data_IF_844366092746
#
_entry.id   IF_844366092746
#
_cell.length_a   1.000
_cell.length_b   1.000
_cell.length_c   1.000
_cell.angle_alpha   90.00
_cell.angle_beta   90.00
_cell.angle_gamma   90.00
#
_symmetry.space_group_name_H-M   'P 1'
#
loop_
_entity.id
_entity.type
_entity.pdbx_description
1 polymer ?
#
# COMPACT_ATOMS: atom_id res chain seq x y z
N UNK A 1 44.28 -56.39 -2.77
CA UNK A 1 43.20 -56.41 -2.34
C UNK A 1 42.70 -55.72 -1.55
N UNK A 2 42.03 -54.12 -0.83
CA UNK A 2 42.22 -54.04 0.59
C UNK A 2 41.07 -52.96 0.15
N UNK A 3 40.11 -52.83 0.75
CA UNK A 3 39.78 -52.03 1.94
C UNK A 3 38.45 -50.60 0.82
N UNK A 4 37.22 -50.79 0.85
CA UNK A 4 36.31 -50.35 0.36
C UNK A 4 36.15 -48.70 1.61
N UNK A 5 36.44 -48.23 2.14
CA UNK A 5 35.63 -46.82 2.79
C UNK A 5 34.81 -46.69 2.64
N UNK A 6 33.77 -46.63 3.72
CA UNK A 6 32.31 -46.38 3.71
C UNK A 6 32.57 -45.05 4.04
N UNK A 7 32.10 -43.86 3.94
CA UNK A 7 31.76 -42.65 3.79
C UNK A 7 30.56 -42.04 3.86
N UNK A 8 30.19 -41.41 5.03
CA UNK A 8 28.61 -40.91 4.80
C UNK A 8 28.80 -39.60 4.26
N UNK A 9 27.59 -39.58 3.61
CA UNK A 9 27.04 -38.88 2.63
C UNK A 9 26.52 -37.72 3.68
N UNK A 10 27.22 -36.50 4.08
CA UNK A 10 26.76 -34.98 4.62
C UNK A 10 26.06 -33.95 3.82
N UNK A 11 24.92 -34.24 3.81
CA UNK A 11 23.87 -33.06 3.17
C UNK A 11 24.35 -31.88 3.72
N UNK A 12 24.92 -31.32 2.83
CA UNK A 12 24.91 -29.64 3.68
C UNK A 12 24.07 -29.16 2.42
N UNK A 13 22.58 -28.52 3.30
CA UNK A 13 21.62 -27.54 3.19
C UNK A 13 22.05 -26.62 2.96
N UNK A 14 22.98 -25.95 2.18
CA UNK A 14 23.00 -24.47 1.67
C UNK A 14 21.66 -23.40 2.23
N UNK A 15 21.28 -22.83 3.20
CA UNK A 15 20.63 -21.79 3.02
C UNK A 15 21.58 -20.57 2.37
N UNK A 16 20.75 -20.32 1.08
CA UNK A 16 21.41 -18.87 0.61
C UNK A 16 20.58 -17.77 1.29
N UNK A 17 20.94 -17.08 1.81
CA UNK A 17 20.25 -15.94 2.15
C UNK A 17 20.46 -14.91 0.88
N UNK A 18 19.64 -14.31 0.24
CA UNK A 18 19.18 -13.47 -0.37
C UNK A 18 19.46 -12.22 0.34
N UNK A 19 20.47 -11.87 0.32
CA UNK A 19 20.80 -10.49 0.48
C UNK A 19 20.42 -9.51 -0.92
N UNK A 20 19.23 -9.02 -0.67
CA UNK A 20 19.50 -8.11 -2.06
C UNK A 20 20.13 -7.08 -1.83
N UNK A 21 21.00 -6.79 -2.87
CA UNK A 21 22.38 -5.89 -3.00
C UNK A 21 21.19 -4.22 -2.53
N UNK A 22 22.15 -3.55 -1.91
CA UNK A 22 21.18 -2.03 -1.97
C UNK A 22 21.64 -1.70 -3.57
N UNK A 23 20.23 -1.24 -4.43
CA UNK A 23 20.09 -0.90 -5.39
C UNK A 23 20.50 0.64 -4.94
N UNK A 24 21.30 1.37 -5.61
CA UNK A 24 21.92 2.64 -6.18
C UNK A 24 20.29 3.44 -6.16
N UNK A 25 19.86 3.61 -5.33
CA UNK A 25 18.62 4.54 -5.64
C UNK A 25 19.11 5.85 -6.29
N UNK A 26 18.79 6.54 -7.45
CA UNK A 26 18.73 7.79 -8.44
C UNK A 26 17.79 8.63 -7.43
N UNK A 27 18.25 9.63 -6.97
CA UNK A 27 17.14 10.56 -5.89
C UNK A 27 16.45 11.04 -7.31
N UNK A 28 15.43 10.28 -7.53
CA UNK A 28 14.15 10.60 -8.26
C UNK A 28 13.36 10.49 -7.35
N UNK A 29 11.99 11.26 -7.48
CA UNK A 29 11.00 11.05 -6.63
C UNK A 29 9.52 11.55 -7.69
N UNK A 30 9.53 10.13 -8.87
CA UNK A 30 8.60 10.81 -10.09
C UNK A 30 7.08 10.76 -9.18
N UNK A 31 6.85 10.44 -8.34
CA UNK A 31 5.88 10.90 -8.05
C UNK A 31 5.15 12.33 -7.36
N UNK A 32 6.48 12.61 -6.86
CA UNK A 32 6.16 13.80 -5.90
C UNK A 32 6.43 14.82 -7.32
N UNK A 33 7.07 14.49 -8.25
CA UNK A 33 7.78 15.13 -9.72
C UNK A 33 6.37 15.45 -10.37
N UNK A 34 5.90 14.71 -10.68
CA UNK A 34 4.22 13.82 -12.06
C UNK A 34 3.06 14.89 -10.91
N UNK A 35 3.07 15.06 -9.62
CA UNK A 35 1.66 15.75 -8.96
C UNK A 35 2.71 17.24 -9.20
N UNK A 36 3.21 17.69 -9.11
CA UNK A 36 3.80 19.28 -8.78
C UNK A 36 3.59 19.78 -10.39
N UNK A 37 3.27 19.13 -11.09
CA UNK A 37 2.97 20.07 -12.13
C UNK A 37 1.35 19.73 -12.84
N UNK A 38 0.74 19.21 -11.89
CA UNK A 38 -0.97 19.34 -12.22
C UNK A 38 -1.70 19.54 -11.29
N UNK A 39 -3.18 19.73 -12.20
CA UNK A 39 -3.77 20.16 -10.55
C UNK A 39 -4.81 19.27 -10.01
N UNK A 40 -5.46 19.48 -9.12
CA UNK A 40 -6.24 18.74 -8.34
C UNK A 40 -7.07 17.76 -9.04
N UNK A 41 -7.81 18.08 -9.93
CA UNK A 41 -9.20 17.39 -10.62
C UNK A 41 -8.19 16.41 -11.26
N UNK A 42 -7.09 16.38 -11.56
CA UNK A 42 -6.54 15.82 -12.72
C UNK A 42 -5.38 14.75 -11.75
N UNK A 43 -4.49 15.12 -10.70
CA UNK A 43 -4.28 14.55 -9.40
C UNK A 43 -5.01 13.45 -9.16
N UNK A 44 -6.57 13.36 -8.49
CA UNK A 44 -7.21 13.02 -8.32
C UNK A 44 -7.43 11.60 -8.82
N UNK A 45 -7.52 11.90 -10.50
CA UNK A 45 -7.90 10.81 -11.53
C UNK A 45 -6.45 9.88 -11.82
N UNK A 46 -5.35 10.89 -11.56
CA UNK A 46 -4.16 10.23 -12.15
C UNK A 46 -3.56 9.06 -10.67
N UNK A 47 -4.50 9.37 -9.54
CA UNK A 47 -3.63 8.84 -8.39
C UNK A 47 -4.52 7.60 -7.71
N UNK A 48 -6.49 7.70 -7.98
CA UNK A 48 -7.13 6.96 -8.01
C UNK A 48 -6.77 5.28 -8.15
N UNK A 49 -6.00 4.98 -8.99
CA UNK A 49 -5.67 3.66 -9.26
C UNK A 49 -4.87 2.91 -8.37
N UNK A 50 -3.97 4.25 -7.78
CA UNK A 50 -2.78 3.32 -6.21
C UNK A 50 -3.44 3.65 -5.27
N UNK A 51 -4.08 4.23 -4.69
CA UNK A 51 -4.92 4.38 -3.53
C UNK A 51 -5.71 2.87 -3.50
N UNK A 52 -6.59 2.82 -4.37
CA UNK A 52 -7.47 1.37 -4.61
C UNK A 52 -6.57 0.31 -4.67
N UNK A 53 -5.72 0.59 -5.68
CA UNK A 53 -4.97 -1.37 -5.19
C UNK A 53 -4.20 -1.35 -3.73
N UNK A 54 -3.64 0.14 -2.81
CA UNK A 54 -3.30 0.12 -1.57
C UNK A 54 -4.05 -0.38 -0.47
N UNK A 55 -5.40 0.47 -0.80
CA UNK A 55 -6.39 -0.30 -0.41
C UNK A 55 -6.79 -1.59 0.06
N UNK A 56 -7.18 -2.19 -1.31
CA UNK A 56 -7.16 -3.50 -1.64
C UNK A 56 -5.87 -4.31 -0.78
N UNK A 57 -4.56 -3.69 -0.70
CA UNK A 57 -3.72 -4.79 -0.77
C UNK A 57 -3.72 -4.70 0.98
N UNK A 58 -3.48 -3.28 1.91
CA UNK A 58 -3.80 -3.53 3.15
C UNK A 58 -4.68 -4.42 4.02
N UNK A 59 -5.91 -4.60 3.24
CA UNK A 59 -6.53 -5.94 3.56
C UNK A 59 -6.60 -7.39 3.57
N UNK A 60 -5.51 -7.76 2.87
CA UNK A 60 -4.66 -8.81 2.62
C UNK A 60 -3.99 -9.15 3.97
N UNK A 61 -3.96 -10.63 3.83
CA UNK A 61 -3.34 -11.73 4.44
C UNK A 61 -3.64 -11.07 6.21
N UNK A 62 -4.68 -10.71 6.60
CA UNK A 62 -5.32 -10.47 7.81
C UNK A 62 -5.14 -11.49 8.95
N UNK A 63 -5.21 -12.53 8.38
CA UNK A 63 -5.57 -13.81 9.04
C UNK A 63 -4.75 -14.85 8.36
N UNK A 64 -4.78 -16.29 8.86
CA UNK A 64 -4.13 -17.80 8.67
C UNK A 64 -4.92 -18.81 9.39
N UNK A 65 -5.56 -18.21 10.26
CA UNK A 65 -5.99 -18.82 11.27
C UNK A 65 -7.58 -18.97 12.47
N UNK A 66 -8.79 -19.07 12.22
CA UNK A 66 -9.41 -19.04 13.31
C UNK A 66 -8.90 -19.33 14.57
N UNK A 67 -7.89 -19.90 14.97
CA UNK A 67 -7.58 -20.62 15.97
C UNK A 67 -7.06 -19.84 17.09
N UNK A 68 -7.50 -19.74 18.15
CA UNK A 68 -6.58 -18.75 19.11
C UNK A 68 -6.34 -19.22 19.89
N UNK A 69 -5.11 -19.57 20.41
CA UNK A 69 -4.21 -20.30 20.96
C UNK A 69 -4.96 -20.21 22.13
N UNK A 70 -5.12 -20.98 23.19
CA UNK A 70 -5.30 -21.12 24.89
C UNK A 70 -6.64 -21.52 25.26
N UNK A 71 -7.20 -22.45 24.32
CA UNK A 71 -8.34 -22.95 24.24
C UNK A 71 -8.88 -24.31 25.05
N UNK A 72 -7.65 -24.24 25.86
CA UNK A 72 -7.49 -25.05 26.98
C UNK A 72 -7.30 -24.74 28.17
N UNK A 73 -7.46 -25.69 29.66
CA UNK A 73 -7.58 -25.72 30.89
C UNK A 73 -6.10 -24.94 31.33
N UNK A 74 -5.00 -24.78 30.95
CA UNK A 74 -3.46 -23.88 31.02
C UNK A 74 -3.61 -22.65 30.51
N UNK A 75 -3.72 -21.33 30.53
CA UNK A 75 -3.62 -20.33 29.64
C UNK A 75 -2.40 -20.31 29.38
N UNK A 76 -1.71 -20.63 27.99
CA UNK A 76 -0.57 -20.68 27.39
C UNK A 76 -0.67 -19.57 26.53
N UNK A 77 0.26 -18.52 27.16
CA UNK A 77 0.77 -17.26 25.75
C UNK A 77 1.36 -17.80 24.75
N UNK A 78 0.39 -17.21 23.82
CA UNK A 78 1.65 -17.65 22.20
C UNK A 78 2.21 -16.36 22.20
N UNK A 79 2.83 -16.92 21.19
CA UNK A 79 3.75 -15.41 20.28
C UNK A 79 3.92 -15.95 19.15
N UNK A 80 3.96 -14.79 18.22
CA UNK A 80 3.73 -15.18 17.09
C UNK A 80 4.80 -14.40 16.47
N UNK A 81 6.02 -14.52 15.18
CA UNK A 81 6.38 -13.64 14.51
C UNK A 81 6.60 -14.28 12.93
N UNK A 82 6.26 -12.89 12.39
CA UNK A 82 6.41 -13.46 10.81
C UNK A 82 6.20 -12.39 10.01
N UNK A 83 6.11 -12.74 8.54
CA UNK A 83 6.23 -11.86 7.18
C UNK A 83 4.80 -12.25 6.66
N UNK A 84 3.91 -11.17 6.36
CA UNK A 84 2.70 -11.05 5.78
C UNK A 84 2.85 -10.62 4.15
N UNK A 85 2.96 -11.78 3.12
CA UNK A 85 3.18 -10.88 2.15
C UNK A 85 2.06 -10.72 1.00
N UNK A 86 1.54 -9.72 0.26
CA UNK A 86 0.40 -9.13 -0.30
C UNK A 86 0.95 -8.70 -1.59
N UNK A 87 -0.33 -8.53 -2.27
CA UNK A 87 -0.56 -8.24 -3.54
C UNK A 87 -1.69 -7.45 -4.27
N UNK A 88 -1.89 -6.17 -4.55
CA UNK A 88 -2.94 -5.93 -5.30
C UNK A 88 -2.62 -6.03 -7.12
N UNK A 89 -3.66 -6.93 -7.76
CA UNK A 89 -3.61 -6.74 -9.07
C UNK A 89 -4.21 -5.35 -9.67
N UNK A 90 -3.18 -4.99 -10.45
CA UNK A 90 -3.55 -3.67 -11.29
C UNK A 90 -4.40 -3.70 -12.57
N UNK A 91 -4.38 -4.98 -13.06
CA UNK A 91 -4.82 -5.21 -14.46
C UNK A 91 -6.50 -4.94 -14.38
N UNK A 92 -7.19 -4.55 -13.01
CA UNK A 92 -8.59 -4.01 -13.18
C UNK A 92 -8.67 -2.55 -13.12
N UNK A 93 -7.64 -2.08 -12.99
CA UNK A 93 -7.52 -0.47 -12.69
C UNK A 93 -7.64 0.22 -14.21
N UNK A 94 -8.36 1.67 -13.89
CA UNK A 94 -7.94 2.49 -15.21
C UNK A 94 -6.78 2.75 -15.52
N UNK A 95 -6.28 2.60 -16.72
CA UNK A 95 -5.06 2.72 -16.88
C UNK A 95 -5.18 4.27 -17.64
N UNK A 96 -5.95 5.24 -17.72
CA UNK A 96 -6.16 6.29 -18.49
C UNK A 96 -7.68 6.63 -18.27
N UNK A 97 -7.79 8.30 -18.30
CA UNK A 97 -8.68 9.21 -17.89
C UNK A 97 -8.56 10.22 -19.09
N UNK A 98 -9.87 10.95 -19.14
CA UNK A 98 -10.38 12.41 -19.80
C UNK A 98 -10.24 13.40 -18.79
N UNK A 99 -8.80 14.40 -19.18
CA UNK A 99 -8.70 15.22 -18.07
C UNK A 99 -9.62 16.26 -18.44
N UNK A 100 -9.72 17.21 -17.31
CA UNK A 100 -10.67 18.38 -17.32
C UNK A 100 -10.09 19.41 -17.21
N UNK A 101 -10.40 20.67 -18.23
CA UNK A 101 -9.51 22.08 -17.47
C UNK A 101 -10.21 22.11 -16.47
N UNK A 102 -9.35 23.01 -15.29
CA UNK A 102 -9.68 23.73 -13.95
C UNK A 102 -8.80 24.91 -13.97
N UNK A 103 -9.39 25.23 -12.67
CA UNK A 103 -8.63 26.44 -12.03
C UNK A 103 -8.03 26.71 -10.84
N UNK A 104 -6.77 26.86 -10.76
CA UNK A 104 -6.24 26.92 -9.76
C UNK A 104 -6.35 28.25 -8.86
N UNK A 105 -5.95 28.07 -7.70
CA UNK A 105 -5.85 30.17 -6.78
C UNK A 105 -4.01 29.52 -6.46
N UNK A 106 -2.86 30.04 -6.73
CA UNK A 106 -1.90 30.12 -6.04
C UNK A 106 -1.34 30.82 -4.51
N UNK A 107 -0.93 30.56 -4.04
CA UNK A 107 -0.55 30.75 -2.46
C UNK A 107 -0.32 32.56 -2.10
N UNK A 108 -0.01 32.69 -3.62
CA UNK A 108 0.08 34.37 -3.55
C UNK A 108 -1.36 34.85 -4.09
N UNK A 109 -2.60 34.41 -4.30
CA UNK A 109 -3.49 34.35 -5.23
C UNK A 109 -3.79 35.01 -6.47
N UNK A 110 -2.69 34.62 -6.88
CA UNK A 110 -2.79 34.38 -8.50
C UNK A 110 -3.98 33.40 -8.66
N UNK A 111 -5.18 33.51 -10.24
CA UNK A 111 -5.79 32.39 -10.38
C UNK A 111 -4.97 32.30 -12.04
N UNK A 112 -5.23 30.17 -11.94
CA UNK A 112 -4.13 30.41 -13.22
C UNK A 112 -5.54 29.13 -14.13
N UNK A 113 -5.66 29.36 -15.29
CA UNK A 113 -6.56 28.52 -15.96
C UNK A 113 -5.53 27.36 -16.57
N UNK A 114 -5.96 25.83 -16.33
CA UNK A 114 -5.15 25.02 -16.88
C UNK A 114 -5.87 24.42 -17.74
N UNK A 115 -5.42 23.97 -19.47
CA UNK A 115 -5.54 23.78 -20.27
C UNK A 115 -5.00 22.08 -21.07
N UNK A 116 -5.99 21.35 -20.67
CA UNK A 116 -5.24 19.78 -21.37
C UNK A 116 -5.34 19.64 -22.65
N UNK A 117 -4.33 19.66 -23.45
CA UNK A 117 -4.25 19.55 -25.07
C UNK A 117 -4.97 18.27 -25.23
N UNK A 118 -3.96 17.06 -24.75
CA UNK A 118 -4.71 15.21 -25.61
C UNK A 118 -5.80 15.25 -24.67
N UNK A 119 -6.80 14.22 -25.22
CA UNK A 119 -8.42 13.52 -24.78
C UNK A 119 -8.21 13.01 -23.80
N UNK A 120 -6.98 12.33 -23.64
CA UNK A 120 -6.73 11.05 -22.99
C UNK A 120 -4.92 10.96 -22.21
N UNK A 121 -5.24 10.61 -20.96
CA UNK A 121 -3.56 10.50 -20.16
C UNK A 121 -3.91 9.77 -19.74
N UNK A 122 -2.38 9.01 -19.46
CA UNK A 122 -2.58 8.24 -18.59
C UNK A 122 -2.58 7.99 -17.17
N UNK A 123 -2.88 7.24 -16.01
CA UNK A 123 -3.13 7.38 -14.50
C UNK A 123 -1.51 6.78 -14.37
N UNK A 124 -1.68 6.72 -12.94
CA UNK A 124 -0.32 6.08 -12.33
C UNK A 124 0.14 4.64 -12.36
N UNK A 125 -0.76 3.83 -12.97
CA UNK A 125 -0.57 2.88 -13.64
C UNK A 125 -0.28 2.13 -15.14
N UNK A 126 -0.51 3.46 -15.66
CA UNK A 126 -1.16 3.79 -17.11
C UNK A 126 0.56 3.81 -17.96
N UNK A 127 0.68 3.88 -19.14
CA UNK A 127 1.06 3.83 -20.34
C UNK A 127 2.50 4.79 -19.81
N UNK A 128 3.59 4.50 -20.06
CA UNK A 128 5.06 5.39 -19.38
C UNK A 128 5.36 6.29 -20.40
N UNK A 129 4.63 6.49 -21.66
CA UNK A 129 5.25 7.15 -22.63
C UNK A 129 4.63 8.85 -22.07
N UNK A 130 5.02 9.99 -22.15
CA UNK A 130 4.75 11.09 -22.73
C UNK A 130 3.66 11.61 -23.40
N UNK A 131 2.09 11.75 -22.34
CA UNK A 131 0.83 12.14 -23.38
C UNK A 131 0.71 13.43 -24.01
N UNK A 132 1.23 13.73 -23.88
CA UNK A 132 1.58 16.03 -24.35
C UNK A 132 2.02 16.73 -23.29
N UNK A 133 1.15 17.93 -23.80
CA UNK A 133 1.40 19.26 -22.05
C UNK A 133 -0.25 19.95 -22.07
N UNK A 134 0.21 20.42 -21.22
CA UNK A 134 -1.04 21.24 -20.69
C UNK A 134 -0.31 22.74 -20.78
N UNK A 135 -1.25 23.69 -21.39
CA UNK A 135 -1.09 25.22 -21.03
C UNK A 135 -1.61 26.03 -19.71
N UNK A 136 -0.83 26.24 -19.40
CA UNK A 136 -0.98 26.87 -17.96
C UNK A 136 -1.53 28.93 -18.17
N UNK A 137 -2.80 29.33 -17.79
CA UNK A 137 -2.59 30.70 -18.35
C UNK A 137 -2.94 31.26 -17.15
N UNK A 138 -2.83 32.58 -16.87
CA UNK A 138 -2.80 33.72 -15.77
C UNK A 138 -4.01 34.76 -16.25
N UNK A 139 -4.56 34.65 -15.49
CA UNK A 139 -5.71 35.66 -15.98
C UNK A 139 -5.05 37.42 -16.10
N UNK A 140 -3.89 37.95 -15.58
CA UNK A 140 -3.37 38.73 -15.97
C UNK A 140 -3.06 38.61 -17.34
N UNK A 141 -3.38 39.03 -18.11
CA UNK A 141 -2.82 39.04 -19.55
C UNK A 141 -1.18 39.48 -19.93
N UNK A 142 -0.63 40.46 -18.86
CA UNK A 142 0.75 40.51 -19.18
C UNK A 142 1.56 39.87 -18.64
N UNK A 143 0.93 38.63 -18.22
CA UNK A 143 1.91 37.12 -18.09
C UNK A 143 1.81 36.24 -18.97
N UNK A 144 2.96 35.82 -19.68
CA UNK A 144 3.01 34.46 -20.92
C UNK A 144 2.06 33.78 -20.28
N UNK A 145 1.85 32.49 -21.85
CA UNK A 145 1.01 31.46 -21.06
C UNK A 145 2.79 30.33 -20.54
N UNK A 146 2.16 29.42 -19.94
CA UNK A 146 3.21 28.08 -19.89
C UNK A 146 2.73 26.85 -20.03
N UNK A 147 3.98 26.14 -20.66
CA UNK A 147 3.63 24.60 -21.21
C UNK A 147 4.52 23.92 -20.12
N UNK A 148 3.67 22.97 -19.56
CA UNK A 148 3.92 21.83 -18.95
C UNK A 148 3.40 20.62 -19.55
N UNK A 149 5.00 19.51 -19.52
CA UNK A 149 4.67 18.23 -19.76
C UNK A 149 3.72 17.68 -19.11
N UNK A 150 2.68 17.19 -19.28
CA UNK A 150 1.99 16.00 -18.67
C UNK A 150 2.63 14.68 -18.16
N UNK A 151 1.95 13.89 -17.15
CA UNK A 151 3.29 13.17 -16.33
C UNK A 151 2.73 11.86 -17.23
N UNK A 152 3.47 10.89 -17.55
CA UNK A 152 3.82 9.57 -18.02
C UNK A 152 3.25 9.06 -17.06
N UNK A 153 2.68 7.55 -17.27
CA UNK A 153 2.52 6.52 -16.07
C UNK A 153 3.59 6.30 -15.61
N UNK A 154 3.39 6.29 -13.93
CA UNK A 154 4.84 5.76 -13.04
C UNK A 154 5.28 4.50 -13.02
N UNK A 155 4.08 3.45 -13.24
CA UNK A 155 4.62 1.96 -12.87
C UNK A 155 3.46 1.11 -14.20
N UNK A 156 4.24 0.51 -14.44
CA UNK A 156 3.41 -0.49 -15.53
C UNK A 156 4.05 -1.98 -15.33
N UNK A 157 3.62 -2.50 -13.96
CA UNK A 157 3.20 -3.65 -13.76
C UNK A 157 1.42 -4.16 -13.14
N UNK A 158 1.57 -5.78 -13.45
CA UNK A 158 0.30 -6.39 -12.98
C UNK A 158 0.00 -6.59 -11.81
N UNK A 159 0.89 -6.24 -10.97
CA UNK A 159 0.56 -6.20 -9.65
C UNK A 159 1.47 -5.43 -8.45
N UNK A 160 1.13 -4.51 -7.72
CA UNK A 160 1.64 -4.07 -6.42
C UNK A 160 1.96 -5.09 -5.63
N UNK A 161 3.10 -5.44 -5.26
CA UNK A 161 3.71 -6.09 -4.34
C UNK A 161 3.88 -5.72 -2.74
N UNK A 162 3.51 -5.87 -1.47
CA UNK A 162 4.28 -5.47 -0.20
C UNK A 162 4.19 -6.39 0.66
N UNK A 163 5.18 -6.02 1.43
CA UNK A 163 5.66 -7.06 2.73
C UNK A 163 5.33 -6.48 3.64
N UNK A 164 5.23 -7.28 5.05
CA UNK A 164 5.18 -6.35 6.13
C UNK A 164 4.93 -7.48 7.66
N UNK A 165 6.17 -6.98 7.73
CA UNK A 165 6.85 -7.37 9.15
C UNK A 165 5.16 -7.58 10.34
N UNK A 166 5.23 -8.69 10.68
CA UNK A 166 3.84 -8.73 12.05
C UNK A 166 4.87 -9.31 13.15
N UNK A 167 3.84 -9.28 14.34
CA UNK A 167 4.18 -9.60 15.76
C UNK A 167 2.40 -9.95 16.32
N UNK A 168 2.88 -11.04 16.90
CA UNK A 168 1.40 -11.13 17.44
C UNK A 168 1.83 -11.95 19.27
N UNK A 169 0.99 -11.29 20.03
CA UNK A 169 1.02 -12.19 21.21
C UNK A 169 -0.16 -12.11 21.42
N UNK A 170 -0.24 -13.04 22.19
CA UNK A 170 -1.79 -12.94 23.00
C UNK A 170 -2.36 -14.74 24.20
N UNK A 171 -3.74 -15.26 23.72
CA UNK A 171 -4.33 -16.23 24.31
C UNK A 171 -4.87 -15.89 26.34
N UNK A 172 -4.80 -14.72 26.17
CA UNK A 172 -5.59 -14.71 27.41
C UNK A 172 -7.00 -14.57 27.02
N UNK A 173 -8.20 -15.16 27.53
CA UNK A 173 -9.53 -15.85 27.74
C UNK A 173 -9.55 -15.20 25.88
N UNK A 174 -9.38 -16.38 25.17
CA UNK A 174 -9.27 -16.54 23.79
C UNK A 174 -8.99 -15.21 23.32
N UNK A 175 -8.49 -14.29 23.63
CA UNK A 175 -8.20 -13.06 22.65
C UNK A 175 -6.44 -12.86 22.45
N UNK A 176 -6.16 -12.56 20.87
CA UNK A 176 -4.85 -12.36 20.25
C UNK A 176 -4.53 -10.51 20.52
N UNK A 177 -3.55 -10.21 20.22
CA UNK A 177 -3.44 -9.04 19.32
C UNK A 177 -1.89 -9.00 18.42
N UNK A 178 -2.06 -8.64 17.63
CA UNK A 178 -1.04 -8.33 16.36
C UNK A 178 -0.83 -6.87 16.02
N UNK A 179 0.31 -7.04 15.98
CA UNK A 179 1.31 -5.36 15.57
C UNK A 179 1.82 -5.85 13.84
N UNK A 180 1.41 -4.59 13.35
CA UNK A 180 1.84 -4.82 11.66
C UNK A 180 2.87 -3.41 11.78
N UNK A 181 4.00 -4.08 11.67
CA UNK A 181 4.99 -2.23 11.40
C UNK A 181 5.74 -2.86 9.67
N UNK A 182 5.82 -1.84 9.01
CA UNK A 182 6.91 -1.54 8.14
C UNK A 182 7.58 -0.23 8.23
N UNK A 183 8.73 0.28 8.95
CA UNK A 183 9.74 1.28 8.74
C UNK A 183 9.61 2.09 7.51
N UNK A 184 9.53 3.43 7.61
CA UNK A 184 10.14 3.86 6.20
C UNK A 184 11.47 3.35 5.33
N UNK A 185 10.85 2.56 4.29
CA UNK A 185 11.43 2.01 3.37
C UNK A 185 11.31 2.65 1.76
N UNK A 186 12.18 2.79 1.49
CA UNK A 186 12.63 3.47 0.00
C UNK A 186 11.72 2.33 -1.22
N UNK A 187 11.09 3.24 -1.99
CA UNK A 187 10.37 2.06 -3.30
C UNK A 187 11.35 2.75 -4.19
N UNK A 188 12.31 2.65 -5.06
CA UNK A 188 13.08 3.05 -5.84
C UNK A 188 12.94 4.48 -5.74
N UNK A 189 12.16 4.88 -7.21
CA UNK A 189 12.57 6.65 -7.74
C UNK A 189 10.73 7.08 -7.15
N UNK A 190 10.14 6.44 -6.41
CA UNK A 190 8.98 6.67 -6.15
C UNK A 190 8.34 7.32 -4.43
N UNK A 191 9.56 7.63 -3.86
CA UNK A 191 9.69 7.70 -2.96
C UNK A 191 9.84 6.48 -1.53
N UNK A 192 8.84 6.67 -0.69
CA UNK A 192 9.18 6.13 0.70
C UNK A 192 8.20 5.85 1.17
N UNK A 193 8.16 4.14 1.31
CA UNK A 193 6.85 3.33 2.18
C UNK A 193 6.80 3.06 3.60
N UNK A 194 5.89 3.23 4.28
CA UNK A 194 5.54 3.20 5.98
C UNK A 194 4.33 2.52 6.53
N UNK A 195 4.45 1.54 7.51
CA UNK A 195 3.00 1.66 7.48
C UNK A 195 2.96 1.02 8.71
N UNK A 196 1.96 1.00 9.48
CA UNK A 196 1.43 0.72 10.92
C UNK A 196 0.08 0.29 11.23
N UNK A 197 0.10 -1.39 11.85
CA UNK A 197 -1.57 -1.44 12.37
C UNK A 197 -1.38 -2.56 12.88
N UNK A 198 -2.75 -2.40 13.75
CA UNK A 198 -3.12 -3.37 15.26
C UNK A 198 -4.50 -3.77 15.22
N UNK A 199 -4.11 -4.92 15.00
CA UNK A 199 -5.26 -6.26 14.94
C UNK A 199 -5.53 -6.46 16.84
N UNK A 200 -6.50 -6.76 17.10
CA UNK A 200 -7.29 -7.43 18.18
C UNK A 200 -8.07 -8.65 17.66
N UNK A 201 -8.09 -9.84 17.95
CA UNK A 201 -9.02 -11.10 17.80
C UNK A 201 -9.57 -11.93 18.49
N UNK A 202 -10.03 -12.52 18.49
CA UNK A 202 -11.21 -12.84 19.93
C UNK A 202 -11.84 -14.32 19.28
N UNK A 203 -11.40 -15.62 20.08
CA UNK A 203 -12.44 -16.80 19.63
C UNK A 203 -13.90 -16.55 19.98
N UNK A 204 -14.54 -16.84 19.18
CA UNK A 204 -16.24 -17.39 19.55
C UNK A 204 -15.65 -19.10 19.76
N UNK A 205 -14.91 -19.88 19.30
CA UNK A 205 -15.12 -21.40 19.45
C UNK A 205 -15.05 -21.76 20.89
N UNK A 206 -14.42 -20.85 22.18
CA UNK A 206 -14.48 -20.83 23.42
C UNK A 206 -16.10 -21.14 23.75
N UNK A 207 -17.01 -20.30 23.23
CA UNK A 207 -18.62 -20.62 23.57
C UNK A 207 -18.91 -21.61 22.74
N UNK A 208 -18.59 -22.49 22.03
CA UNK A 208 -19.02 -23.47 21.40
C UNK A 208 -18.16 -24.94 21.23
N UNK A 209 -18.12 -25.36 22.69
CA UNK A 209 -17.38 -26.57 23.16
C UNK A 209 -17.84 -27.97 22.06
N UNK A 210 -16.16 -28.50 21.50
CA UNK A 210 -16.50 -29.84 20.82
C UNK A 210 -16.51 -29.30 19.14
N UNK A 211 -16.35 -27.84 18.94
CA UNK A 211 -16.53 -27.27 17.24
C UNK A 211 -15.82 -27.66 16.70
N UNK A 212 -16.19 -28.85 15.38
CA UNK A 212 -14.90 -29.15 14.70
C UNK A 212 -14.34 -28.12 13.71
N UNK A 213 -14.85 -26.86 14.06
CA UNK A 213 -13.86 -26.11 13.33
C UNK A 213 -13.68 -24.50 14.16
N UNK A 214 -13.24 -23.76 13.94
CA UNK A 214 -12.73 -23.04 15.04
C UNK A 214 -13.31 -21.52 14.38
N UNK A 215 -13.42 -20.26 15.01
CA UNK A 215 -14.37 -19.68 14.58
C UNK A 215 -13.83 -18.10 16.08
N UNK A 216 -13.39 -17.37 14.74
CA UNK A 216 -12.92 -16.24 15.62
C UNK A 216 -13.69 -15.00 14.81
N UNK A 217 -13.57 -13.84 15.69
CA UNK A 217 -13.96 -12.54 14.53
C UNK A 217 -12.49 -11.23 15.27
N UNK A 218 -12.35 -10.38 14.05
CA UNK A 218 -11.14 -9.46 14.17
C UNK A 218 -11.69 -8.43 14.21
N UNK A 219 -10.67 -7.65 14.80
CA UNK A 219 -11.09 -5.84 14.35
C UNK A 219 -9.18 -5.42 14.41
N UNK A 220 -8.74 -4.55 13.16
CA UNK A 220 -7.96 -3.85 12.63
C UNK A 220 -8.10 -2.51 12.24
N UNK A 221 -7.03 -1.98 13.23
CA UNK A 221 -6.79 -0.35 12.66
C UNK A 221 -5.33 -0.30 11.77
N UNK A 222 -5.36 0.45 11.05
CA UNK A 222 -4.05 0.44 10.00
C UNK A 222 -3.91 1.84 9.23
N UNK A 223 -2.46 1.95 9.56
CA UNK A 223 -2.38 3.07 8.57
C UNK A 223 -0.89 2.61 7.87
N UNK A 224 -1.04 3.46 6.69
CA UNK A 224 0.02 3.56 5.47
C UNK A 224 0.37 5.07 4.57
N UNK A 225 1.46 5.49 4.85
CA UNK A 225 1.76 6.56 4.18
C UNK A 225 2.80 6.10 3.09
N UNK A 226 2.85 7.06 2.00
CA UNK A 226 3.77 7.00 1.08
C UNK A 226 4.36 8.40 0.89
N UNK A 227 5.84 8.47 1.34
CA UNK A 227 6.08 9.71 1.28
C UNK A 227 7.47 10.26 0.51
N UNK A 228 7.01 11.39 -0.33
CA UNK A 228 8.23 11.78 -1.35
C UNK A 228 9.83 12.05 -0.64
N UNK A 229 10.73 12.37 -0.92
CA UNK A 229 12.09 12.24 -0.43
C UNK A 229 12.69 13.69 -0.94
N UNK A 230 11.99 14.43 -1.89
CA UNK A 230 12.63 15.71 -2.42
C UNK A 230 11.85 16.92 -2.61
N UNK A 231 12.03 17.72 -2.02
CA UNK A 231 11.14 19.22 -1.82
C UNK A 231 10.71 20.09 -3.60
N UNK A 232 9.42 20.17 -3.68
CA UNK A 232 8.65 20.79 -2.68
C UNK A 232 7.32 19.74 -2.06
N UNK A 233 7.80 18.30 -2.20
CA UNK A 233 7.02 17.30 -2.07
C UNK A 233 7.93 16.07 -1.05
N UNK A 234 8.73 16.66 -0.54
CA UNK A 234 9.11 16.05 0.65
C UNK A 234 8.12 15.72 1.99
N UNK A 235 7.74 14.81 1.84
CA UNK A 235 6.82 14.73 2.92
C UNK A 235 5.45 13.80 2.93
N UNK A 236 4.73 13.15 3.46
CA UNK A 236 3.72 12.24 3.22
C UNK A 236 2.76 13.19 2.03
N UNK A 237 3.03 12.30 0.98
CA UNK A 237 2.16 12.85 -0.20
C UNK A 237 0.83 11.95 -0.64
N UNK A 238 1.12 10.26 0.15
CA UNK A 238 -0.51 9.86 0.58
C UNK A 238 -0.61 9.37 1.82
N UNK A 239 -1.28 9.30 2.60
CA UNK A 239 -2.03 8.95 4.10
C UNK A 239 -2.79 8.31 4.17
N UNK A 240 -2.83 7.10 3.96
CA UNK A 240 -4.18 6.33 3.97
C UNK A 240 -4.75 5.38 5.36
N UNK A 241 -5.49 5.95 5.53
CA UNK A 241 -6.23 4.89 7.40
C UNK A 241 -7.14 4.36 6.98
N UNK A 242 -7.34 3.14 7.93
CA UNK A 242 -8.69 2.99 7.90
C UNK A 242 -9.00 1.61 8.82
N UNK A 243 -10.05 1.19 9.57
CA UNK A 243 -10.24 0.29 10.02
C UNK A 243 -11.06 -1.13 9.04
N UNK A 244 -10.74 -2.45 9.79
CA UNK A 244 -11.25 -3.84 9.11
C UNK A 244 -12.01 -4.05 10.47
N UNK A 245 -13.44 -5.24 9.78
CA UNK A 245 -13.85 -6.10 10.83
C UNK A 245 -13.94 -7.24 9.77
N UNK A 246 -13.40 -8.22 10.13
CA UNK A 246 -14.05 -9.51 9.81
C UNK A 246 -14.18 -10.92 10.78
N UNK A 247 -14.64 -11.93 10.06
CA UNK A 247 -15.13 -12.82 10.32
C UNK A 247 -14.64 -14.29 9.88
N UNK A 248 -14.12 -15.24 10.79
CA UNK A 248 -13.18 -16.00 10.35
C UNK A 248 -13.42 -17.49 10.54
N UNK A 249 -13.29 -18.40 9.57
CA UNK A 249 -13.75 -19.98 9.89
C UNK A 249 -11.84 -20.38 9.68
N UNK A 250 -11.78 -21.72 11.04
CA UNK A 250 -10.77 -22.24 10.41
C UNK A 250 -10.72 -23.68 10.54
N UNK A 251 -9.82 -24.52 9.81
CA UNK A 251 -9.81 -26.32 10.24
C UNK A 251 -8.85 -26.62 10.11
N UNK A 252 -8.06 -27.33 11.13
CA UNK A 252 -6.70 -27.50 11.02
C UNK A 252 -6.82 -29.10 10.69
N UNK A 253 -5.86 -29.66 9.89
CA UNK A 253 -5.21 -31.40 9.02
C UNK A 253 -4.73 -32.21 10.29
N UNK A 254 -5.35 -32.80 11.28
CA UNK A 254 -4.48 -32.90 12.48
C UNK A 254 -3.38 -33.86 12.19
N UNK A 255 -3.64 -34.54 10.99
CA UNK A 255 -1.88 -35.55 10.00
C UNK A 255 -0.66 -34.42 9.41
N UNK A 256 -1.39 -33.56 9.15
CA UNK A 256 -0.50 -32.68 8.17
C UNK A 256 -0.38 -30.70 8.68
N UNK A 257 0.80 -30.18 8.47
CA UNK A 257 0.74 -29.17 8.68
C UNK A 257 -0.25 -27.79 7.87
N UNK A 258 -1.27 -28.09 7.28
CA UNK A 258 -2.49 -27.69 6.69
C UNK A 258 -3.23 -27.35 7.58
N UNK A 259 -3.46 -25.77 6.96
CA UNK A 259 -4.87 -25.08 8.05
C UNK A 259 -5.41 -24.56 6.66
N UNK A 260 -7.14 -25.12 6.71
CA UNK A 260 -8.11 -24.38 5.63
C UNK A 260 -8.70 -23.36 6.35
N UNK A 261 -8.69 -22.24 5.70
CA UNK A 261 -9.31 -21.04 6.10
C UNK A 261 -9.89 -20.37 5.43
N UNK A 262 -11.00 -19.06 5.97
CA UNK A 262 -11.70 -18.52 5.08
C UNK A 262 -12.02 -17.51 6.08
N UNK A 263 -12.55 -16.30 5.61
CA UNK A 263 -13.66 -15.29 6.16
C UNK A 263 -14.55 -14.22 5.29
N UNK A 264 -15.13 -13.47 6.00
CA UNK A 264 -16.08 -12.07 5.77
C UNK A 264 -15.14 -11.23 6.20
N UNK A 265 -15.32 -9.78 5.48
CA UNK A 265 -14.32 -8.65 5.80
C UNK A 265 -15.34 -7.03 5.16
N UNK A 266 -15.19 -7.14 6.51
CA UNK A 266 -15.93 -5.40 6.05
C UNK A 266 -15.22 -4.18 6.22
N UNK A 267 -14.33 -3.28 5.57
CA UNK A 267 -13.60 -2.80 5.59
C UNK A 267 -14.14 -1.19 5.53
N UNK A 268 -13.30 0.08 5.87
CA UNK A 268 -13.41 1.13 5.57
C UNK A 268 -12.29 1.96 5.49
N UNK A 269 -12.12 2.69 3.97
CA UNK A 269 -10.67 3.68 4.39
C UNK A 269 -11.01 4.79 3.95
N UNK A 270 -9.71 5.72 4.43
CA UNK A 270 -9.71 7.08 3.86
C UNK A 270 -8.62 7.69 3.55
N UNK A 271 -8.29 8.21 2.27
CA UNK A 271 -6.79 8.10 1.64
C UNK A 271 -6.80 10.11 1.29
N UNK A 272 -5.80 10.36 1.98
CA UNK A 272 -5.58 11.93 1.87
C UNK A 272 -4.34 12.17 1.25
N UNK A 273 -4.50 12.44 0.00
CA UNK A 273 -3.26 13.04 -1.20
C UNK A 273 -3.06 14.31 -0.97
N UNK A 274 -1.28 14.60 -0.22
CA UNK A 274 -1.25 15.99 -0.18
C UNK A 274 -0.01 16.18 -1.11
N UNK A 275 0.25 17.30 -2.01
CA UNK A 275 1.07 17.82 -2.72
C UNK A 275 1.51 19.00 -2.92
N UNK A 276 2.20 19.94 -2.96
CA UNK A 276 2.42 20.83 -3.57
C UNK A 276 2.33 21.34 -4.96
N UNK A 277 1.32 22.12 -5.58
CA UNK A 277 1.47 22.17 -7.37
C UNK A 277 2.78 23.63 -7.79
N UNK A 278 3.36 23.69 -8.75
CA UNK A 278 4.51 24.28 -8.84
C UNK A 278 4.45 24.58 -10.04
N UNK A 279 4.59 26.15 -10.93
CA UNK A 279 4.57 27.07 -11.90
C UNK A 279 6.09 27.88 -11.79
N UNK A 280 5.63 28.62 -12.71
CA UNK A 280 6.86 30.06 -12.85
C UNK A 280 5.71 31.01 -11.92
N UNK A 281 4.56 30.76 -12.54
CA UNK A 281 3.42 31.49 -11.66
C UNK A 281 3.36 31.86 -10.15
N UNK A 282 3.86 30.83 -9.50
CA UNK A 282 3.32 30.74 -8.04
C UNK A 282 3.58 28.91 -7.86
N UNK A 283 3.37 28.93 -6.65
CA UNK A 283 2.88 27.31 -5.95
C UNK A 283 1.39 27.33 -5.22
N UNK A 284 0.70 26.59 -5.27
CA UNK A 284 -0.26 25.77 -4.37
C UNK A 284 -0.65 24.57 -3.80
N UNK A 285 -1.05 24.51 -2.63
CA UNK A 285 -0.97 23.19 -1.35
C UNK A 285 -1.83 22.94 -1.47
N UNK A 286 -1.96 21.15 -2.71
CA UNK A 286 -3.42 20.57 -2.62
C UNK A 286 -3.36 19.85 -1.65
N UNK A 287 -4.56 19.43 -1.33
CA UNK A 287 -5.09 18.24 -0.88
C UNK A 287 -6.54 17.91 -1.17
N UNK A 288 -6.21 16.06 -1.04
CA UNK A 288 -7.38 15.59 -1.82
C UNK A 288 -7.65 14.66 -0.94
N UNK A 289 -9.08 14.53 -0.56
CA UNK A 289 -9.50 12.96 0.20
C UNK A 289 -10.27 12.31 -0.97
N UNK A 290 -9.99 10.69 -0.85
CA UNK A 290 -10.29 9.74 -1.27
C UNK A 290 -11.12 8.93 -0.17
N UNK A 291 -12.25 8.89 -0.43
CA UNK A 291 -13.31 7.97 0.74
C UNK A 291 -13.54 6.60 0.15
N UNK A 292 -13.23 5.51 0.42
CA UNK A 292 -13.72 3.90 -0.27
C UNK A 292 -14.58 3.18 1.14
#
# INVERSE_FOLDING_TARGET
MPDALRHPLLFLLAFTFLIAAPAQAQDSDELGDALSSIGETYADSYTQPVTDALGADLNAGLFRTAEVGGEGVIPVVGVYVGVAGMGAFTSGSASSFAPQDETITTDDGRTLDITYGPDRVPTAFGDESSPGQATISDRDPRTPDETVDLPRGLLNTPVAPLAVPQIGAGTVLGTDAQLRYLPETSISDYGSVSMFGLSVRHSLSQYIPLSPINLAVQGTWQNLSVSGNEEPNSGKIIDASGWVLNAQISKSVPVAPITVYGGLQYEKFGVDVGYTFQTDAGTSTVSLNQDD
#
